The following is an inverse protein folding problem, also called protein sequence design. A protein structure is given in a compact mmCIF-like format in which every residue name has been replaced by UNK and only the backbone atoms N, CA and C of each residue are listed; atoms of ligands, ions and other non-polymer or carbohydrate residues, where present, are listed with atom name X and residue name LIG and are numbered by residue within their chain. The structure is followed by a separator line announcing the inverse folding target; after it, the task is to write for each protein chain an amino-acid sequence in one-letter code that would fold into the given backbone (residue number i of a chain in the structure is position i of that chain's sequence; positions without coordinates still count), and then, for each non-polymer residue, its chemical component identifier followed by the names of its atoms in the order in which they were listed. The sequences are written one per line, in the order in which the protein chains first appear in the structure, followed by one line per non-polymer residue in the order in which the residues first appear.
data_IF_489286842533
#
_entry.id   IF_489286842533
#
_cell.length_a   1.000
_cell.length_b   1.000
_cell.length_c   1.000
_cell.angle_alpha   90.00
_cell.angle_beta   90.00
_cell.angle_gamma   90.00
#
_symmetry.space_group_name_H-M   'P 1'
#
loop_
_entity.id
_entity.type
_entity.pdbx_description
1 polymer ?
#
# COMPACT_ATOMS: atom_id res chain seq x y z
N UNK A 1 6.75 1.80 -28.32
CA UNK A 1 6.31 1.17 -27.02
C UNK A 1 4.68 1.35 -26.94
N UNK A 2 3.95 0.50 -26.69
CA UNK A 2 2.61 0.90 -26.49
C UNK A 2 2.21 1.50 -25.17
N UNK A 3 0.87 1.93 -25.21
CA UNK A 3 0.33 2.16 -23.55
C UNK A 3 1.05 1.22 -22.32
N UNK A 4 0.41 0.41 -22.73
CA UNK A 4 0.43 -0.86 -21.89
C UNK A 4 2.19 -0.94 -21.42
N UNK A 5 3.19 -1.06 -22.51
CA UNK A 5 4.47 -1.53 -22.00
C UNK A 5 4.79 0.04 -21.82
N UNK A 6 4.55 1.08 -21.73
CA UNK A 6 4.85 1.98 -20.79
C UNK A 6 4.61 2.05 -19.80
N UNK A 7 3.00 1.83 -19.05
CA UNK A 7 2.95 1.54 -17.71
C UNK A 7 3.77 0.42 -16.96
N UNK A 8 3.90 -0.84 -17.65
CA UNK A 8 4.97 -1.80 -16.93
C UNK A 8 5.97 -1.36 -16.66
N UNK A 9 6.71 -0.31 -17.93
CA UNK A 9 8.06 -0.31 -17.78
C UNK A 9 8.26 1.05 -16.49
N UNK A 10 7.16 1.77 -16.19
CA UNK A 10 7.47 2.60 -15.34
C UNK A 10 6.95 2.22 -14.11
N UNK A 11 5.90 0.98 -13.90
CA UNK A 11 5.93 -0.02 -12.53
C UNK A 11 7.41 -0.53 -12.24
N UNK A 12 8.01 -0.93 -13.27
CA UNK A 12 8.98 -1.54 -13.06
C UNK A 12 9.91 -0.75 -12.40
N UNK A 13 10.04 0.35 -12.79
CA UNK A 13 11.41 1.12 -12.31
C UNK A 13 10.60 1.70 -10.98
N UNK A 14 9.47 2.16 -11.11
CA UNK A 14 9.30 2.55 -9.31
C UNK A 14 9.71 1.15 -8.15
N UNK A 15 9.69 0.26 -8.71
CA UNK A 15 10.32 -1.27 -7.78
C UNK A 15 11.44 -1.33 -7.71
N UNK A 16 12.43 -0.95 -8.76
CA UNK A 16 13.90 -0.72 -8.72
C UNK A 16 14.29 0.35 -7.79
N UNK A 17 13.57 1.48 -7.74
CA UNK A 17 13.44 2.72 -6.95
C UNK A 17 13.18 2.53 -5.52
N UNK A 18 12.34 2.00 -5.08
CA UNK A 18 11.63 1.25 -4.33
C UNK A 18 12.85 0.09 -3.45
N UNK A 19 13.82 -0.76 -4.29
CA UNK A 19 14.75 -1.37 -3.72
C UNK A 19 15.89 -1.01 -3.33
N UNK A 20 16.25 0.15 -4.17
CA UNK A 20 17.19 1.02 -3.85
C UNK A 20 17.14 1.98 -2.39
N UNK A 21 15.76 2.57 -2.93
CA UNK A 21 15.92 3.36 -1.30
C UNK A 21 15.85 2.15 -0.14
N UNK A 22 14.94 1.19 -0.01
CA UNK A 22 15.26 0.23 1.42
C UNK A 22 16.30 -0.22 1.54
N UNK A 23 17.28 -0.80 0.15
CA UNK A 23 18.57 -0.66 0.53
C UNK A 23 19.70 0.67 1.17
N UNK A 24 19.42 1.37 0.98
CA UNK A 24 19.96 3.01 1.33
C UNK A 24 19.57 2.90 2.39
N UNK A 25 18.22 2.94 3.38
CA UNK A 25 17.73 2.91 4.36
C UNK A 25 18.14 1.47 5.42
N UNK A 26 18.78 0.78 4.81
CA UNK A 26 18.72 -0.71 5.73
C UNK A 26 17.35 -0.99 6.06
N UNK A 27 16.27 -1.25 5.48
CA UNK A 27 15.33 -1.72 5.43
C UNK A 27 15.11 -3.47 4.59
N UNK A 28 14.70 -4.12 5.31
CA UNK A 28 14.64 -5.48 4.83
C UNK A 28 12.94 -5.73 4.91
N UNK A 29 12.64 -6.96 4.33
CA UNK A 29 10.78 -7.16 4.25
C UNK A 29 11.24 -8.48 3.69
N UNK A 30 10.35 -9.35 4.95
CA UNK A 30 10.05 -10.55 4.77
C UNK A 30 8.58 -10.84 4.04
N UNK A 31 8.32 -11.16 2.98
CA UNK A 31 6.96 -11.69 2.40
C UNK A 31 6.52 -13.38 2.28
N UNK A 32 5.49 -12.82 2.63
CA UNK A 32 4.72 -14.18 3.40
C UNK A 32 3.70 -14.52 2.73
N UNK A 33 3.10 -15.66 1.47
CA UNK A 33 2.12 -15.63 1.04
C UNK A 33 2.78 -15.08 -0.35
N UNK A 34 1.81 -15.28 -1.75
CA UNK A 34 1.97 -15.03 -2.85
C UNK A 34 1.19 -13.68 -3.86
N UNK A 35 1.92 -12.93 -4.42
CA UNK A 35 1.20 -12.88 -5.41
C UNK A 35 1.10 -13.19 -7.03
N UNK A 36 0.34 -13.10 -8.26
CA UNK A 36 0.28 -13.27 -9.79
C UNK A 36 -0.11 -11.93 -10.02
N UNK A 37 0.64 -11.21 -11.25
CA UNK A 37 0.46 -10.05 -11.54
C UNK A 37 -0.71 -10.46 -13.18
N UNK A 38 -1.09 -11.49 -12.80
CA UNK A 38 -1.95 -12.17 -14.26
C UNK A 38 -3.11 -11.54 -14.50
N UNK A 39 -3.88 -10.91 -13.34
CA UNK A 39 -4.71 -10.30 -13.39
C UNK A 39 -5.38 -9.05 -12.89
N UNK A 40 -6.06 -8.23 -13.45
CA UNK A 40 -6.35 -6.87 -13.22
C UNK A 40 -6.77 -6.65 -11.71
N UNK A 41 -5.68 -6.33 -10.59
CA UNK A 41 -5.50 -6.50 -9.21
C UNK A 41 -5.63 -5.35 -8.68
N UNK A 42 -6.37 -5.15 -7.59
CA UNK A 42 -6.54 -3.78 -6.53
C UNK A 42 -5.70 -4.36 -5.17
N UNK A 43 -4.11 -4.14 -5.01
CA UNK A 43 -3.44 -4.27 -3.81
C UNK A 43 -3.82 -3.33 -2.91
N UNK A 44 -4.29 -3.94 -1.37
CA UNK A 44 -5.45 -3.09 -0.22
C UNK A 44 -4.37 -3.34 0.79
N UNK A 45 -3.10 -2.61 1.00
CA UNK A 45 -2.46 -2.89 2.87
C UNK A 45 -3.49 -1.71 3.39
N UNK A 46 -2.80 -2.39 4.78
CA UNK A 46 -2.96 -0.95 5.78
C UNK A 46 -2.08 0.18 5.60
N UNK A 47 -2.19 1.05 6.05
CA UNK A 47 -1.62 2.51 6.34
C UNK A 47 -0.69 2.75 7.76
N UNK A 48 0.87 2.84 7.97
CA UNK A 48 1.77 2.81 8.87
C UNK A 48 2.29 4.33 9.51
N UNK A 49 3.02 4.43 8.07
CA UNK A 49 4.35 5.25 8.00
C UNK A 49 4.59 5.74 6.65
N UNK A 50 5.24 7.03 6.19
CA UNK A 50 5.92 7.64 5.35
C UNK A 50 6.42 7.01 4.45
N UNK A 51 7.11 5.65 5.13
CA UNK A 51 7.84 4.88 3.86
C UNK A 51 7.28 3.89 3.19
N UNK A 52 6.05 3.80 3.94
CA UNK A 52 5.04 2.24 3.20
C UNK A 52 5.22 2.25 1.59
N UNK A 53 4.60 3.36 0.74
CA UNK A 53 4.66 3.58 -0.30
C UNK A 53 5.89 2.90 -0.95
N UNK A 54 6.89 3.04 -0.65
CA UNK A 54 8.48 2.76 -1.37
C UNK A 54 8.63 1.26 -0.69
N UNK A 55 8.23 1.07 0.43
CA UNK A 55 8.51 -0.58 0.90
C UNK A 55 7.36 -1.42 -0.19
N UNK A 56 6.63 -1.01 0.03
CA UNK A 56 5.11 -1.56 -1.24
C UNK A 56 5.64 -1.73 -2.68
N UNK A 57 6.31 -0.63 -3.46
CA UNK A 57 6.76 -0.38 -4.24
C UNK A 57 8.24 -1.67 -4.41
N UNK A 58 9.13 -2.07 -3.44
CA UNK A 58 10.36 -2.82 -3.48
C UNK A 58 9.59 -4.48 -3.70
N UNK A 59 8.00 -4.74 -3.38
CA UNK A 59 7.74 -5.55 -3.09
C UNK A 59 7.00 -6.20 -4.37
N UNK A 60 5.88 -5.07 -4.96
CA UNK A 60 4.72 -5.22 -6.00
C UNK A 60 5.51 -3.84 -7.09
N UNK A 61 5.23 -4.90 -8.24
CA UNK A 61 5.04 -3.78 -9.84
C UNK A 61 4.09 -3.41 -9.52
N UNK A 62 3.83 -1.84 -9.32
CA UNK A 62 2.27 -1.33 -8.84
C UNK A 62 2.40 -0.06 -9.45
N UNK A 63 1.22 0.57 -9.74
CA UNK A 63 0.73 2.11 -9.36
C UNK A 63 0.05 2.66 -8.18
N UNK A 64 0.80 3.60 -7.82
CA UNK A 64 -0.10 4.55 -6.52
C UNK A 64 -1.16 5.02 -6.73
N UNK A 65 -2.04 4.96 -5.87
CA UNK A 65 -3.13 6.17 -5.63
C UNK A 65 -3.03 7.29 -4.95
N UNK A 66 -2.42 8.51 -4.74
CA UNK A 66 -2.04 9.69 -3.97
C UNK A 66 -3.40 10.34 -3.74
N UNK A 67 -3.17 11.41 -3.02
CA UNK A 67 -3.87 12.49 -3.07
C UNK A 67 -3.37 13.50 -3.59
N UNK A 68 -4.84 14.46 -4.29
CA UNK A 68 -4.43 15.64 -5.68
C UNK A 68 -3.53 16.57 -4.93
N UNK A 69 -3.22 16.58 -3.72
CA UNK A 69 -2.68 17.89 -3.13
C UNK A 69 -0.99 17.35 -3.46
N UNK A 70 -0.72 16.32 -3.18
CA UNK A 70 0.36 16.10 -3.14
C UNK A 70 1.28 16.49 -4.44
N UNK A 71 0.40 16.38 -5.40
CA UNK A 71 0.84 16.36 -6.81
C UNK A 71 0.96 18.17 -7.00
N UNK A 72 0.55 18.86 -6.22
CA UNK A 72 1.26 20.44 -6.10
C UNK A 72 2.27 20.43 -5.13
N UNK A 73 3.09 19.57 -4.42
CA UNK A 73 4.29 20.09 -3.82
C UNK A 73 5.27 20.04 -4.60
N UNK A 74 6.38 21.16 -4.29
CA UNK A 74 7.31 21.51 -5.14
C UNK A 74 8.29 20.25 -4.90
N UNK A 75 8.80 19.87 -6.54
CA UNK A 75 10.16 18.40 -6.65
C UNK A 75 9.16 17.67 -6.75
N UNK A 76 8.53 17.10 -4.85
CA UNK A 76 7.96 15.62 -5.15
C UNK A 76 6.61 15.51 -6.08
N UNK A 77 5.78 16.64 -6.38
CA UNK A 77 4.59 16.57 -7.13
C UNK A 77 5.06 16.21 -8.75
N UNK A 78 6.15 17.08 -9.05
CA UNK A 78 7.12 16.43 -10.09
C UNK A 78 7.55 15.32 -10.54
N UNK A 79 8.08 14.27 -9.20
CA UNK A 79 8.36 12.99 -9.23
C UNK A 79 7.57 12.49 -9.11
N UNK A 80 6.02 12.20 -8.33
CA UNK A 80 4.94 11.61 -8.62
C UNK A 80 4.29 11.49 -10.61
N UNK A 81 4.32 12.22 -10.66
CA UNK A 81 3.93 12.99 -12.04
C UNK A 81 5.09 11.75 -13.31
N UNK A 82 6.12 12.05 -12.92
CA UNK A 82 7.22 11.12 -13.35
C UNK A 82 7.05 9.68 -13.34
N UNK A 83 6.58 9.02 -12.26
CA UNK A 83 6.66 7.77 -11.90
C UNK A 83 5.19 7.21 -12.16
N UNK A 84 4.34 8.22 -12.69
CA UNK A 84 3.20 8.13 -13.12
C UNK A 84 2.03 7.19 -11.71
N UNK A 85 1.96 8.06 -10.96
CA UNK A 85 1.30 8.25 -9.66
C UNK A 85 0.24 8.53 -10.09
N UNK A 86 -1.52 8.13 -9.85
CA UNK A 86 -2.70 8.15 -10.02
C UNK A 86 -2.71 9.16 -8.72
N UNK A 87 -3.32 10.15 -8.99
CA UNK A 87 -4.21 11.45 -8.33
C UNK A 87 -5.69 11.29 -8.08
N UNK A 88 -5.79 10.82 -7.06
CA UNK A 88 -7.32 10.76 -6.19
C UNK A 88 -7.84 12.05 -6.34
N UNK A 89 -8.60 12.76 -6.27
CA UNK A 89 -9.38 14.09 -5.85
C UNK A 89 -10.54 13.38 -5.45
N UNK A 90 -10.46 14.16 -4.11
CA UNK A 90 -11.41 13.20 -2.48
C UNK A 90 -12.83 14.36 -3.15
N UNK A 91 -13.19 15.57 -3.53
CA UNK A 91 -14.22 16.90 -3.14
C UNK A 91 -14.77 16.90 -4.65
N UNK A 92 -14.80 16.33 -5.70
CA UNK A 92 -15.66 16.44 -6.89
C UNK A 92 -16.02 15.22 -7.46
N UNK A 93 -17.43 14.85 -6.99
CA UNK A 93 -17.81 13.73 -7.91
C UNK A 93 -17.37 13.68 -9.11
N UNK A 94 -17.32 14.33 -10.37
CA UNK A 94 -16.70 13.98 -11.41
C UNK A 94 -15.32 13.47 -11.82
N UNK A 95 -14.33 14.52 -10.62
CA UNK A 95 -12.99 13.96 -10.65
C UNK A 95 -12.74 12.42 -9.80
N UNK A 96 -14.05 12.10 -9.14
CA UNK A 96 -13.85 10.86 -8.40
C UNK A 96 -14.01 9.95 -9.48
N UNK A 97 -15.16 9.98 -10.18
CA UNK A 97 -14.92 8.86 -11.32
C UNK A 97 -13.87 8.72 -12.45
N UNK A 98 -13.75 10.26 -12.83
CA UNK A 98 -12.16 9.91 -13.43
C UNK A 98 -11.16 9.00 -12.69
N UNK A 99 -10.87 9.47 -11.47
CA UNK A 99 -9.74 8.52 -10.83
C UNK A 99 -10.11 7.01 -10.61
N UNK A 100 -11.13 7.00 -10.73
CA UNK A 100 -11.44 5.27 -10.74
C UNK A 100 -11.36 4.75 -12.67
N UNK A 101 -11.62 5.27 -13.21
CA UNK A 101 -11.43 5.21 -15.03
C UNK A 101 -9.91 4.90 -14.66
N UNK A 102 -9.50 5.86 -14.30
CA UNK A 102 -7.41 5.82 -14.64
C UNK A 102 -7.11 4.34 -13.59
N UNK A 103 -7.45 4.02 -12.53
CA UNK A 103 -7.29 2.90 -11.65
C UNK A 103 -7.72 1.72 -13.03
N UNK A 104 -8.94 1.90 -13.46
CA UNK A 104 -8.82 0.31 -13.73
C UNK A 104 -8.51 0.39 -15.53
N UNK A 105 -7.87 0.95 -15.77
CA UNK A 105 -7.12 1.31 -17.32
C UNK A 105 -5.99 0.95 -17.11
N UNK A 106 -5.35 0.94 -15.64
CA UNK A 106 -4.35 0.82 -15.66
C UNK A 106 -3.76 -0.46 -15.07
N UNK A 107 -4.95 -0.88 -14.37
CA UNK A 107 -5.26 -2.62 -14.25
C UNK A 107 -5.38 -3.12 -15.19
N UNK A 108 -6.28 -2.89 -16.63
CA UNK A 108 -6.15 -3.31 -17.76
C UNK A 108 -5.09 -3.35 -18.65
N UNK A 109 -4.82 -2.46 -18.35
CA UNK A 109 -3.01 -2.37 -18.76
C UNK A 109 -2.21 -3.63 -18.17
N UNK A 110 -2.50 -4.46 -17.43
CA UNK A 110 -1.71 -5.52 -16.40
C UNK A 110 -0.69 -4.81 -15.67
N UNK A 111 -1.04 -3.47 -15.27
CA UNK A 111 -0.64 -3.25 -14.13
C UNK A 111 -1.55 -3.12 -12.70
N UNK A 112 -0.89 -3.83 -11.76
CA UNK A 112 -1.94 -3.49 -10.20
C UNK A 112 -1.93 -2.42 -9.86
N UNK A 113 -2.67 -2.05 -8.97
CA UNK A 113 -2.92 -1.12 -8.20
C UNK A 113 -3.09 -0.92 -7.12
N UNK A 114 -2.23 -0.26 -6.07
CA UNK A 114 -2.35 -0.01 -4.79
C UNK A 114 -3.02 1.29 -4.13
N UNK A 115 -3.55 0.79 -3.33
CA UNK A 115 -4.50 1.95 -2.61
C UNK A 115 -4.73 1.58 -0.84
N UNK A 116 -4.21 2.29 -0.47
CA UNK A 116 -4.39 2.52 1.57
C UNK A 116 -6.30 2.58 1.85
N UNK A 117 -6.89 1.77 2.18
CA UNK A 117 -7.99 2.05 2.20
C UNK A 117 -8.92 2.57 3.66
N UNK A 118 -7.37 2.97 4.51
CA UNK A 118 -7.87 3.82 5.26
C UNK A 118 -7.76 4.94 5.46
N UNK A 119 -6.94 5.72 4.18
CA UNK A 119 -6.96 6.80 3.45
C UNK A 119 -6.26 7.89 5.00
N UNK A 120 -5.74 7.67 5.53
CA UNK A 120 -4.47 7.73 6.85
C UNK A 120 -4.19 6.75 7.23
N UNK A 121 -3.00 6.98 7.64
CA UNK A 121 -1.76 6.69 8.28
C UNK A 121 -2.65 6.23 9.91
N UNK A 122 -2.24 5.12 10.82
CA UNK A 122 -2.67 4.51 12.23
C UNK A 122 -1.29 4.31 12.60
N UNK A 123 -1.07 3.74 14.05
CA UNK A 123 -0.18 3.37 14.61
C UNK A 123 -0.12 1.61 14.65
N UNK A 124 -1.01 1.32 13.93
CA UNK A 124 -0.77 -0.31 13.15
C UNK A 124 -1.80 -1.21 14.14
N UNK A 125 -2.28 -0.76 15.79
CA UNK A 125 -2.46 -1.53 16.71
C UNK A 125 -4.03 -1.86 16.09
N UNK A 126 -4.69 -1.07 15.35
CA UNK A 126 -5.74 -1.75 14.85
C UNK A 126 -6.50 -1.08 13.17
N UNK A 127 -6.76 -2.03 12.40
CA UNK A 127 -6.96 -1.62 11.10
C UNK A 127 -8.44 -0.75 11.44
N UNK A 128 -7.99 0.68 10.70
CA UNK A 128 -8.93 1.70 10.64
C UNK A 128 -9.90 1.55 9.82
N UNK A 129 -11.44 1.84 9.73
CA UNK A 129 -12.29 2.00 8.94
C UNK A 129 -11.87 1.98 7.54
N UNK A 130 -12.65 1.43 6.60
CA UNK A 130 -11.84 1.18 5.32
C UNK A 130 -12.75 2.11 4.34
N UNK A 131 -12.50 3.10 3.70
CA UNK A 131 -13.01 3.84 2.48
C UNK A 131 -13.03 2.97 1.18
N UNK A 132 -14.75 2.73 0.58
CA UNK A 132 -14.81 2.18 -0.11
C UNK A 132 -14.82 2.69 -1.24
N UNK A 133 -14.43 4.07 -1.43
CA UNK A 133 -14.41 4.73 -2.97
C UNK A 133 -13.36 4.10 -3.37
N UNK A 134 -12.30 3.82 -3.51
CA UNK A 134 -11.28 3.02 -4.13
C UNK A 134 -11.58 2.00 -4.50
N UNK A 135 -12.64 1.11 -3.86
CA UNK A 135 -13.21 0.02 -4.24
C UNK A 135 -14.31 -0.38 -5.48
N UNK A 136 -14.34 1.00 -5.60
CA UNK A 136 -15.59 1.27 -7.16
C UNK A 136 -14.95 0.90 -8.14
N UNK A 137 -13.59 0.94 -8.32
CA UNK A 137 -12.63 0.62 -9.50
C UNK A 137 -12.49 -0.65 -9.88
N UNK A 138 -12.76 -1.47 -8.65
CA UNK A 138 -12.81 -3.44 -9.44
C UNK A 138 -14.18 -3.66 -9.12
N UNK A 139 -15.06 -2.87 -8.33
CA UNK A 139 -16.55 -3.22 -8.04
C UNK A 139 -17.59 -3.88 -9.81
N UNK A 140 -17.71 -4.85 -9.47
CA UNK A 140 -18.70 -5.21 -10.42
C UNK A 140 -17.65 -5.77 -11.59
N UNK A 141 -16.62 -5.72 -11.52
CA UNK A 141 -15.79 -6.38 -12.87
C UNK A 141 -15.67 -7.70 -12.35
N UNK A 142 -15.94 -8.85 -13.75
CA UNK A 142 -15.78 -10.12 -14.03
C UNK A 142 -14.17 -10.84 -13.65
N UNK A 143 -13.39 -9.90 -14.16
CA UNK A 143 -11.85 -10.49 -13.90
C UNK A 143 -10.76 -9.58 -13.18
N UNK A 144 -11.87 -8.82 -12.40
CA UNK A 144 -10.89 -8.19 -11.08
C UNK A 144 -10.66 -8.43 -9.45
N UNK A 145 -9.98 -8.28 -9.29
CA UNK A 145 -9.80 -9.04 -7.87
C UNK A 145 -9.44 -7.95 -6.82
N UNK A 146 -9.33 -8.08 -5.42
CA UNK A 146 -9.16 -7.69 -4.71
C UNK A 146 -7.24 -8.16 -3.32
N UNK A 147 -6.25 -8.00 -3.75
CA UNK A 147 -5.36 -8.61 -3.14
C UNK A 147 -4.98 -8.36 -1.49
N UNK A 148 -5.21 -8.55 -0.40
CA UNK A 148 -5.38 -7.66 0.68
C UNK A 148 -4.37 -8.24 1.51
N UNK A 149 -3.46 -7.25 2.05
CA UNK A 149 -1.93 -7.02 2.33
C UNK A 149 -2.12 -6.50 4.19
N UNK A 150 -1.38 -6.74 4.78
CA UNK A 150 -1.18 -7.00 6.12
C UNK A 150 0.36 -6.47 6.25
N UNK A 151 0.79 -5.34 6.46
CA UNK A 151 2.14 -4.63 6.70
C UNK A 151 2.50 -4.56 8.21
N UNK A 152 3.10 -5.10 8.78
CA UNK A 152 3.95 -4.47 10.25
C UNK A 152 5.54 -4.60 10.04
N UNK A 153 5.87 -3.54 10.89
CA UNK A 153 7.39 -3.70 11.92
C UNK A 153 7.48 -4.57 12.41
N UNK A 154 8.43 -5.52 12.05
CA UNK A 154 8.69 -6.66 13.13
C UNK A 154 10.01 -6.22 14.28
N UNK A 155 11.07 -5.45 13.21
CA UNK A 155 12.40 -5.41 14.31
C UNK A 155 12.61 -4.06 13.82
N UNK A 156 13.45 -3.25 15.06
CA UNK A 156 14.45 -1.82 14.84
C UNK A 156 15.04 -2.58 15.49
N UNK A 157 16.72 -2.64 14.98
CA UNK A 157 18.12 -2.87 15.05
C UNK A 157 18.16 -4.03 15.36
N UNK A 158 17.65 -5.38 14.90
CA UNK A 158 17.22 -6.60 15.67
C UNK A 158 16.51 -6.88 16.93
N UNK A 159 15.97 -6.03 17.50
CA UNK A 159 14.88 -5.66 18.51
C UNK A 159 13.22 -6.17 17.90
N UNK A 160 12.98 -7.11 18.53
CA UNK A 160 11.39 -7.12 17.70
C UNK A 160 11.00 -5.99 18.31
N UNK A 161 9.75 -5.63 17.86
CA UNK A 161 8.84 -4.12 17.86
C UNK A 161 7.46 -4.62 18.82
N UNK A 162 7.89 -4.02 19.95
CA UNK A 162 6.26 -4.12 20.46
C UNK A 162 5.50 -2.68 20.36
N UNK A 163 4.25 -3.01 21.33
CA UNK A 163 3.56 -1.86 21.18
C UNK A 163 3.93 -0.45 21.53
N UNK A 164 4.54 -0.24 22.29
CA UNK A 164 5.15 0.96 22.57
C UNK A 164 6.14 1.44 21.45
N UNK A 165 7.48 0.61 20.94
CA UNK A 165 7.97 1.04 20.38
C UNK A 165 7.69 1.17 19.22
N UNK A 166 6.72 0.57 18.47
CA UNK A 166 6.10 0.78 16.91
C UNK A 166 5.84 2.01 16.96
N UNK A 167 4.93 2.96 17.65
CA UNK A 167 5.03 4.34 17.86
C UNK A 167 6.69 4.99 17.42
N UNK A 168 7.43 4.33 17.35
CA UNK A 168 8.76 5.17 16.96
C UNK A 168 8.87 4.87 14.94
N UNK A 169 8.05 4.19 14.61
CA UNK A 169 8.17 3.65 13.46
C UNK A 169 6.70 4.14 12.57
N UNK A 170 5.85 4.33 12.96
CA UNK A 170 4.35 4.36 13.03
C UNK A 170 4.46 6.22 12.53
N UNK A 171 3.71 6.75 11.90
CA UNK A 171 3.01 8.10 11.50
C UNK A 171 1.45 7.96 11.96
N UNK A 172 1.34 8.37 13.46
CA UNK A 172 -0.04 8.68 13.89
C UNK A 172 -0.62 10.10 13.87
N UNK A 173 -1.34 11.03 13.49
CA UNK A 173 -1.69 12.33 13.96
C UNK A 173 -1.78 12.40 15.31
N UNK A 174 -1.17 13.48 16.09
CA UNK A 174 -1.00 14.53 15.04
C UNK A 174 0.26 15.10 14.31
N UNK A 175 1.36 14.30 14.63
CA UNK A 175 2.45 14.36 13.78
C UNK A 175 2.83 14.75 12.68
N UNK A 176 3.61 16.07 12.24
CA UNK A 176 3.52 16.35 10.65
C UNK A 176 4.74 14.81 9.94
N UNK A 177 4.14 14.93 8.89
CA UNK A 177 4.97 13.83 8.00
C UNK A 177 6.12 14.14 7.99
N UNK A 178 7.20 15.33 8.05
CA UNK A 178 8.57 15.24 7.57
C UNK A 178 9.01 14.76 9.34
N UNK A 179 8.25 15.43 10.19
CA UNK A 179 8.91 14.61 11.45
C UNK A 179 9.43 13.30 11.49
N UNK A 180 7.78 12.48 11.42
CA UNK A 180 7.88 10.53 11.15
C UNK A 180 9.40 10.52 10.43
N UNK A 181 9.26 11.42 9.24
CA UNK A 181 10.38 10.53 8.09
C UNK A 181 12.00 10.81 8.90
N UNK A 182 12.25 12.25 9.14
CA UNK A 182 13.30 12.41 10.01
C UNK A 182 13.70 11.17 11.00
N UNK A 183 12.27 10.97 11.67
CA UNK A 183 12.87 10.14 13.03
C UNK A 183 13.05 8.55 12.39
N UNK A 184 12.30 8.09 11.83
CA UNK A 184 12.58 6.37 11.08
C UNK A 184 13.71 6.67 10.21
N UNK A 185 14.09 7.70 9.40
CA UNK A 185 15.47 7.76 8.76
C UNK A 185 16.39 8.15 9.91
N UNK A 186 16.47 7.84 11.32
CA UNK A 186 17.46 7.61 12.29
C UNK A 186 17.49 6.80 13.03
N UNK A 187 16.84 5.38 12.70
CA UNK A 187 16.33 4.42 13.68
C UNK A 187 17.53 3.25 13.02
N UNK A 188 18.25 3.55 12.03
CA UNK A 188 19.07 2.44 11.80
C UNK A 188 18.31 1.00 10.72
N UNK A 189 18.54 0.09 11.31
CA UNK A 189 18.27 -1.09 10.49
C UNK A 189 16.73 -1.71 10.87
N UNK A 190 15.73 -1.55 9.84
CA UNK A 190 13.95 -1.72 9.90
C UNK A 190 13.72 -3.09 9.30
N UNK A 191 13.51 -4.23 9.94
CA UNK A 191 12.51 -5.10 9.17
C UNK A 191 11.27 -4.96 9.27
N UNK A 192 10.32 -5.42 8.49
CA UNK A 192 9.29 -5.54 8.01
C UNK A 192 8.57 -6.69 7.74
N UNK A 193 7.59 -6.99 7.51
CA UNK A 193 6.53 -8.17 7.09
C UNK A 193 5.57 -7.51 6.19
N UNK A 194 5.61 -8.27 5.76
CA UNK A 194 4.10 -8.33 4.41
C UNK A 194 3.65 -9.78 4.09
N UNK A 195 2.36 -9.35 4.43
CA UNK A 195 1.68 -10.38 4.80
C UNK A 195 0.81 -10.63 3.36
N UNK A 196 0.84 -11.51 2.25
CA UNK A 196 -0.13 -11.10 1.20
C UNK A 196 -1.40 -12.34 1.15
N UNK A 197 -2.45 -11.73 1.38
CA UNK A 197 -3.31 -12.82 1.21
C UNK A 197 -4.35 -13.25 -0.10
N UNK A 198 -5.36 -13.98 0.41
CA UNK A 198 -5.62 -15.13 -0.97
C UNK A 198 -6.78 -13.72 -1.91
N UNK A 199 -6.27 -14.08 -3.48
CA UNK A 199 -6.92 -12.65 -3.74
C UNK A 199 -8.31 -13.17 -3.29
N UNK A 200 -9.28 -11.73 -3.64
CA UNK A 200 -10.79 -11.69 -3.29
C UNK A 200 -11.52 -11.33 -4.93
N UNK A 201 -11.96 -12.22 -5.88
CA UNK A 201 -12.88 -11.90 -6.90
C UNK A 201 -13.62 -10.82 -6.62
N UNK A 202 -14.31 -9.72 -7.72
CA UNK A 202 -14.76 -8.61 -7.54
C UNK A 202 -16.03 -8.93 -8.47
N UNK A 203 -16.42 -10.32 -8.78
CA UNK A 203 -17.51 -10.88 -9.74
C UNK A 203 -18.66 -10.76 -8.63
N UNK A 204 -19.62 -9.92 -9.26
CA UNK A 204 -21.06 -10.04 -8.59
C UNK A 204 -20.94 -8.84 -6.99
N UNK A 205 -20.22 -8.41 -6.80
CA UNK A 205 -19.70 -7.56 -5.42
C UNK A 205 -19.72 -6.45 -5.79
N UNK A 206 -20.31 -5.55 -5.09
CA UNK A 206 -20.38 -3.83 -4.91
C UNK A 206 -18.94 -3.59 -3.88
N UNK A 207 -18.55 -2.32 -4.37
CA UNK A 207 -17.51 -1.78 -3.63
C UNK A 207 -17.60 -1.68 -1.78
N UNK A 208 -18.79 -1.93 -1.12
CA UNK A 208 -18.99 -1.93 0.08
C UNK A 208 -18.62 -3.65 0.51
N UNK A 209 -19.49 -4.31 0.02
CA UNK A 209 -19.42 -5.89 0.60
C UNK A 209 -17.43 -6.02 -0.01
N UNK A 210 -17.30 -5.72 -1.13
CA UNK A 210 -15.07 -5.81 -1.33
C UNK A 210 -14.44 -5.09 -0.55
N UNK A 211 -15.06 -3.95 0.29
CA UNK A 211 -14.22 -3.59 1.58
C UNK A 211 -14.05 -4.00 2.77
N UNK A 212 -15.58 -4.72 3.00
CA UNK A 212 -15.92 -5.84 3.98
C UNK A 212 -14.92 -6.65 4.02
N UNK A 213 -14.89 -7.37 2.69
CA UNK A 213 -14.15 -8.61 2.65
C UNK A 213 -12.47 -8.90 2.31
N UNK A 214 -11.85 -7.43 2.38
CA UNK A 214 -10.96 -7.00 2.34
C UNK A 214 -10.12 -7.08 3.65
N UNK A 215 -11.27 -6.08 4.43
CA UNK A 215 -10.78 -5.72 6.17
C UNK A 215 -10.96 -7.24 6.79
N UNK A 216 -11.79 -7.90 6.02
CA UNK A 216 -11.80 -9.30 7.52
C UNK A 216 -10.74 -10.20 6.77
N UNK A 217 -10.37 -10.16 5.57
CA UNK A 217 -9.08 -10.59 5.32
C UNK A 217 -7.98 -10.30 6.16
N UNK A 218 -7.60 -8.93 6.01
CA UNK A 218 -6.43 -8.06 6.25
C UNK A 218 -6.05 -8.43 8.26
N UNK A 219 -7.71 -8.20 8.64
CA UNK A 219 -7.65 -8.93 10.32
C UNK A 219 -7.39 -10.33 10.28
N UNK A 220 -7.99 -11.45 9.55
CA UNK A 220 -6.95 -12.67 9.64
C UNK A 220 -5.26 -12.72 9.47
N UNK A 221 -4.80 -11.88 8.42
CA UNK A 221 -3.36 -11.85 8.34
C UNK A 221 -2.54 -11.11 9.54
N UNK A 222 -3.53 -9.96 9.87
CA UNK A 222 -3.23 -9.31 11.55
C UNK A 222 -2.57 -10.16 12.71
N UNK A 223 -4.07 -11.27 13.03
CA UNK A 223 -4.31 -12.23 13.90
C UNK A 223 -2.83 -13.46 13.47
N UNK A 224 -2.72 -13.97 12.21
CA UNK A 224 -1.47 -14.95 12.00
C UNK A 224 -0.16 -14.35 12.18
N UNK A 225 -0.05 -12.59 11.83
CA UNK A 225 1.15 -12.42 12.36
C UNK A 225 1.58 -11.77 14.19
N UNK A 226 0.51 -11.59 14.80
CA UNK A 226 0.66 -11.40 15.98
C UNK A 226 0.90 -13.11 16.53
N UNK A 227 0.43 -14.05 16.01
CA UNK A 227 0.43 -15.49 16.62
C UNK A 227 2.07 -15.73 16.91
N UNK A 228 2.99 -15.26 15.26
CA UNK A 228 3.81 -15.80 14.96
C UNK A 228 4.87 -14.75 16.22
N UNK A 229 4.61 -13.67 15.90
CA UNK A 229 5.41 -12.37 17.05
C UNK A 229 5.23 -13.30 18.56
N UNK A 230 4.04 -13.63 18.69
CA UNK A 230 3.92 -14.21 20.13
C UNK A 230 4.98 -15.73 20.53
N UNK A 231 5.56 -16.64 19.57
CA UNK A 231 6.18 -17.54 19.52
C UNK A 231 8.05 -16.97 19.45
N UNK A 232 8.12 -16.13 18.57
CA UNK A 232 9.24 -15.78 18.67
C UNK A 232 9.56 -14.72 19.93
N UNK A 233 8.97 -14.53 20.84
CA UNK A 233 9.19 -13.84 22.18
C UNK A 233 9.27 -15.18 23.23
N UNK A 234 10.81 -15.04 23.83
CA UNK A 234 11.29 -16.21 24.74
C UNK A 234 10.28 -16.92 25.67
#
# INVERSE_FOLDING_TARGET
MNHADRMAFVAKRQQDAGKALCRGLRITTEVIGQYSSDKPSLIVPNHIGTLDPWIMASTFDIAFVAKSEMGGWPVFGWVCKAVGIIFAHRNKVMRTNQTVDEIRARMRSGVAVLIFPEGTTSDGRKLLPFKTGGFEAVSNMNDGYIVPVYFHVRSVNGTLVDVDSRVQVTWSSPQKMWTNLWQVLGLGRLHFVIRIGEPISSMNRNRKELARAAKDAMERLKRAEEEDLHQLQP
#
